data_IF_666796285606
#
_entry.id   IF_666796285606
#
_cell.length_a   1.000
_cell.length_b   1.000
_cell.length_c   1.000
_cell.angle_alpha   90.00
_cell.angle_beta   90.00
_cell.angle_gamma   90.00
#
_symmetry.space_group_name_H-M   'P 1'
#
loop_
_entity.id
_entity.type
_entity.pdbx_description
1 polymer ?
#
# COMPACT_ATOMS: atom_id res chain seq x y z
N UNK A 1 -36.44 22.53 -18.85
CA UNK A 1 -35.98 21.03 -18.79
C UNK A 1 -36.55 20.07 -19.22
N UNK A 2 -36.12 19.64 -20.41
CA UNK A 2 -37.11 18.59 -21.52
C UNK A 2 -36.86 17.16 -20.75
N UNK A 3 -38.35 16.76 -21.27
CA UNK A 3 -38.61 15.28 -20.43
C UNK A 3 -36.98 14.12 -20.70
N UNK A 4 -36.64 14.20 -21.48
CA UNK A 4 -35.42 13.18 -22.01
C UNK A 4 -34.13 13.00 -21.01
N UNK A 5 -34.19 14.81 -20.16
CA UNK A 5 -32.81 14.78 -19.39
C UNK A 5 -33.54 14.32 -18.19
N UNK A 6 -34.83 14.32 -17.58
CA UNK A 6 -35.20 13.81 -16.12
C UNK A 6 -35.02 12.42 -16.16
N UNK A 7 -35.87 11.80 -17.90
CA UNK A 7 -35.82 10.23 -18.10
C UNK A 7 -34.28 9.37 -18.02
N UNK A 8 -33.13 10.54 -18.25
CA UNK A 8 -31.71 10.04 -17.99
C UNK A 8 -31.46 9.96 -17.04
N UNK A 9 -32.01 11.34 -15.84
CA UNK A 9 -31.35 11.23 -14.65
C UNK A 9 -31.77 10.12 -13.84
N UNK A 10 -32.65 9.82 -13.80
CA UNK A 10 -33.64 8.64 -13.43
C UNK A 10 -33.15 6.71 -13.84
N UNK A 11 -32.68 7.39 -15.47
CA UNK A 11 -31.94 5.99 -15.96
C UNK A 11 -30.70 6.01 -15.24
N UNK A 12 -29.74 6.57 -14.61
CA UNK A 12 -28.81 6.66 -13.83
C UNK A 12 -28.84 6.30 -12.30
N UNK A 13 -29.59 6.57 -11.88
CA UNK A 13 -30.07 6.04 -10.28
C UNK A 13 -30.74 4.89 -10.59
N UNK A 14 -31.15 3.80 -11.63
CA UNK A 14 -31.56 3.09 -11.70
C UNK A 14 -30.35 2.22 -11.59
N UNK A 15 -29.39 2.32 -13.10
CA UNK A 15 -27.76 1.99 -12.90
C UNK A 15 -27.22 1.96 -11.94
N UNK A 16 -27.05 3.13 -10.92
CA UNK A 16 -26.15 3.47 -9.85
C UNK A 16 -26.57 2.24 -8.90
N UNK A 17 -28.31 2.16 -8.47
CA UNK A 17 -28.88 1.28 -7.48
C UNK A 17 -28.43 -0.35 -7.71
N UNK A 18 -29.08 -0.42 -9.28
CA UNK A 18 -28.74 -2.18 -9.58
C UNK A 18 -27.19 -2.09 -9.68
N UNK A 19 -26.10 -1.38 -9.64
CA UNK A 19 -24.62 -2.00 -9.66
C UNK A 19 -24.33 -1.80 -8.12
N UNK A 20 -24.90 -1.54 -7.21
CA UNK A 20 -24.90 -1.11 -6.11
C UNK A 20 -24.75 -2.70 -5.75
N UNK A 21 -26.28 -2.89 -5.71
CA UNK A 21 -27.22 -4.30 -5.10
C UNK A 21 -26.18 -5.69 -5.78
N UNK A 22 -25.69 -5.47 -6.64
CA UNK A 22 -24.66 -5.90 -7.24
C UNK A 22 -23.34 -6.17 -6.72
N UNK A 23 -22.72 -5.45 -6.26
CA UNK A 23 -21.50 -5.37 -4.90
C UNK A 23 -21.75 -5.69 -4.09
N UNK A 24 -22.92 -5.49 -3.30
CA UNK A 24 -23.55 -5.94 -2.06
C UNK A 24 -23.37 -7.42 -1.94
N UNK A 25 -24.33 -8.25 -2.95
CA UNK A 25 -24.52 -9.63 -3.08
C UNK A 25 -23.78 -9.89 -2.89
N UNK A 26 -22.11 -9.84 -4.14
CA UNK A 26 -20.57 -10.18 -3.91
C UNK A 26 -19.95 -9.95 -2.89
N UNK A 27 -20.45 -9.02 -1.74
CA UNK A 27 -19.71 -9.09 -0.45
C UNK A 27 -20.51 -10.05 0.67
N UNK A 28 -21.49 -10.58 0.07
CA UNK A 28 -22.01 -11.73 1.28
C UNK A 28 -23.45 -10.64 1.87
N UNK A 29 -23.49 -9.62 1.46
CA UNK A 29 -24.55 -8.22 1.97
C UNK A 29 -26.38 -8.78 1.72
N UNK A 30 -26.54 -9.96 1.32
CA UNK A 30 -27.60 -10.72 0.75
C UNK A 30 -28.84 -10.04 1.04
N UNK A 31 -29.08 -9.73 2.13
CA UNK A 31 -30.30 -8.55 3.19
C UNK A 31 -30.49 -7.47 2.10
N UNK A 32 -29.17 -7.02 2.11
CA UNK A 32 -29.28 -5.26 1.76
C UNK A 32 -29.67 -5.68 0.04
N UNK A 33 -28.98 -6.09 -0.38
CA UNK A 33 -28.82 -6.51 -2.10
C UNK A 33 -30.27 -6.54 -2.53
N UNK A 34 -30.55 -7.75 -1.47
CA UNK A 34 -32.12 -7.84 -2.14
C UNK A 34 -33.60 -6.83 -1.96
N UNK A 35 -32.73 -6.27 -0.78
CA UNK A 35 -33.86 -4.96 -0.36
C UNK A 35 -33.67 -3.68 -1.49
N UNK A 36 -32.41 -3.69 -1.69
CA UNK A 36 -32.59 -2.85 -3.04
C UNK A 36 -33.15 -3.23 -4.65
N UNK A 37 -33.01 -4.82 -4.44
CA UNK A 37 -34.01 -5.11 -5.93
C UNK A 37 -35.06 -5.21 -5.75
N UNK A 38 -35.61 -5.92 -4.63
CA UNK A 38 -37.00 -6.00 -4.40
C UNK A 38 -38.20 -5.00 -4.21
N UNK A 39 -37.30 -3.53 -3.44
CA UNK A 39 -38.23 -2.56 -2.76
C UNK A 39 -37.74 -1.33 -3.23
N UNK A 40 -36.42 -1.56 -3.97
CA UNK A 40 -35.95 0.59 -4.18
C UNK A 40 -35.77 0.24 -5.98
N UNK A 41 -35.99 -0.42 -6.88
CA UNK A 41 -35.79 -0.48 -8.11
C UNK A 41 -37.31 -0.57 -8.54
N UNK A 42 -37.62 -1.42 -8.54
CA UNK A 42 -39.20 -1.46 -9.03
C UNK A 42 -40.00 -0.51 -9.15
N UNK A 43 -39.48 0.88 -7.84
CA UNK A 43 -40.76 2.03 -8.23
C UNK A 43 -39.89 2.91 -8.85
N UNK A 44 -38.61 2.80 -9.18
CA UNK A 44 -37.51 3.71 -10.01
C UNK A 44 -37.56 3.53 -11.22
N UNK A 45 -37.69 2.25 -12.15
CA UNK A 45 -38.18 1.69 -12.95
C UNK A 45 -39.47 2.04 -13.36
N UNK A 46 -40.52 2.13 -13.14
CA UNK A 46 -42.07 2.30 -13.03
C UNK A 46 -42.09 3.85 -13.36
N UNK A 47 -41.50 4.66 -12.58
CA UNK A 47 -41.63 6.27 -13.20
C UNK A 47 -40.66 6.06 -13.94
N UNK A 48 -39.09 6.00 -14.55
CA UNK A 48 -38.52 6.01 -15.45
C UNK A 48 -39.57 5.40 -16.78
N UNK A 49 -40.33 4.48 -16.77
CA UNK A 49 -41.21 3.89 -17.89
C UNK A 49 -42.12 4.99 -18.47
N UNK A 50 -42.57 5.99 -17.03
CA UNK A 50 -43.92 6.68 -17.37
C UNK A 50 -43.29 8.12 -17.72
N UNK A 51 -42.26 8.42 -17.96
CA UNK A 51 -41.59 9.28 -18.39
C UNK A 51 -41.12 8.93 -20.17
N UNK A 52 -41.01 7.79 -20.30
CA UNK A 52 -40.86 7.38 -21.71
C UNK A 52 -42.26 8.47 -22.92
N UNK A 53 -42.04 8.16 -23.82
CA UNK A 53 -42.23 8.37 -25.03
C UNK A 53 -43.12 7.09 -25.80
N UNK A 54 -44.28 7.10 -25.77
CA UNK A 54 -45.29 5.44 -26.25
C UNK A 54 -44.52 4.32 -26.87
N UNK A 55 -43.91 4.95 -27.90
CA UNK A 55 -42.70 4.34 -29.38
C UNK A 55 -41.24 3.66 -28.41
N UNK A 56 -40.95 4.41 -27.41
CA UNK A 56 -39.49 4.04 -26.56
C UNK A 56 -40.25 2.83 -25.46
N UNK A 57 -41.09 2.76 -25.04
CA UNK A 57 -41.34 1.54 -23.99
C UNK A 57 -41.59 0.46 -24.56
N UNK A 58 -41.91 0.15 -25.96
CA UNK A 58 -41.18 -1.42 -26.39
C UNK A 58 -39.89 -1.70 -25.95
N UNK A 59 -38.85 -1.36 -26.31
CA UNK A 59 -37.20 -1.55 -26.56
C UNK A 59 -37.30 -1.63 -24.58
N UNK A 60 -37.59 -0.84 -23.83
CA UNK A 60 -37.48 -0.44 -22.69
C UNK A 60 -36.85 -1.38 -21.38
N UNK A 61 -37.47 -2.99 -22.12
CA UNK A 61 -37.67 -3.97 -21.15
C UNK A 61 -36.16 -4.77 -21.83
N UNK A 62 -35.90 -4.45 -22.79
CA UNK A 62 -34.60 -4.83 -23.69
C UNK A 62 -33.66 -4.16 -22.80
N UNK A 63 -33.80 -3.07 -23.10
CA UNK A 63 -33.09 -2.08 -22.66
C UNK A 63 -32.51 -2.68 -20.69
N UNK A 64 -33.38 -2.39 -20.16
CA UNK A 64 -33.13 -3.01 -19.00
C UNK A 64 -32.24 -4.22 -18.25
N UNK A 65 -32.93 -5.37 -19.35
CA UNK A 65 -32.13 -6.43 -19.48
C UNK A 65 -31.05 -6.21 -19.78
N UNK A 66 -30.20 -5.63 -20.91
CA UNK A 66 -28.90 -5.76 -21.19
C UNK A 66 -28.06 -4.98 -20.41
N UNK A 67 -28.84 -3.72 -19.84
CA UNK A 67 -28.39 -2.97 -18.66
C UNK A 67 -27.97 -3.86 -17.48
N UNK A 68 -29.04 -4.47 -16.86
CA UNK A 68 -28.70 -5.69 -16.03
C UNK A 68 -27.20 -6.59 -15.98
N UNK A 69 -27.56 -6.93 -17.25
CA UNK A 69 -26.68 -7.71 -17.87
C UNK A 69 -25.00 -7.44 -17.71
N UNK A 70 -25.33 -6.26 -18.02
CA UNK A 70 -23.51 -5.41 -18.42
C UNK A 70 -22.90 -5.39 -16.95
N UNK A 71 -24.14 -4.51 -16.01
CA UNK A 71 -23.58 -4.09 -14.78
C UNK A 71 -23.12 -5.25 -13.88
N UNK A 72 -23.65 -6.23 -14.50
CA UNK A 72 -23.36 -8.06 -12.98
C UNK A 72 -21.99 -8.19 -13.88
N UNK A 73 -21.93 -8.52 -15.20
CA UNK A 73 -20.52 -8.40 -15.34
C UNK A 73 -19.51 -7.60 -15.12
N UNK A 74 -19.50 -5.97 -15.29
CA UNK A 74 -18.75 -5.26 -14.76
C UNK A 74 -18.12 -5.62 -13.71
N UNK A 75 -18.96 -6.21 -12.67
CA UNK A 75 -18.69 -6.29 -11.00
C UNK A 75 -18.21 -7.06 -10.75
N UNK A 76 -18.63 -8.46 -12.19
CA UNK A 76 -17.84 -9.63 -11.48
C UNK A 76 -16.51 -9.23 -12.12
N UNK A 77 -16.06 -8.76 -13.64
CA UNK A 77 -14.86 -8.76 -13.38
C UNK A 77 -13.94 -7.69 -12.73
N UNK A 78 -14.56 -6.62 -12.00
CA UNK A 78 -14.06 -5.94 -11.07
C UNK A 78 -13.22 -6.61 -9.85
N UNK A 79 -14.63 -7.80 -9.53
CA UNK A 79 -14.27 -8.50 -8.61
C UNK A 79 -13.28 -9.62 -8.80
N UNK A 80 -12.98 -9.63 -9.95
CA UNK A 80 -12.19 -10.97 -10.35
C UNK A 80 -10.77 -10.41 -10.52
N UNK A 81 -10.45 -8.98 -10.86
CA UNK A 81 -9.35 -8.36 -11.16
C UNK A 81 -8.45 -7.97 -9.49
N UNK A 82 -9.94 -7.41 -8.25
CA UNK A 82 -9.69 -7.52 -7.09
C UNK A 82 -9.01 -8.43 -6.53
N UNK A 83 -9.49 -9.76 -6.73
CA UNK A 83 -8.77 -10.99 -6.15
C UNK A 83 -7.55 -11.52 -6.28
N UNK A 84 -7.19 -11.22 -7.74
CA UNK A 84 -5.90 -11.66 -9.08
C UNK A 84 -5.02 -10.75 -8.02
N UNK A 85 -5.40 -9.25 -8.32
CA UNK A 85 -4.46 -8.39 -7.59
C UNK A 85 -3.99 -8.44 -5.67
N UNK A 86 -4.87 -8.80 -5.30
CA UNK A 86 -4.88 -9.09 -3.84
C UNK A 86 -3.76 -10.52 -3.69
N UNK A 87 -4.14 -11.33 -4.27
CA UNK A 87 -3.09 -12.49 -4.59
C UNK A 87 -1.77 -12.58 -5.15
N UNK A 88 -2.06 -11.89 -5.98
CA UNK A 88 -0.34 -11.31 -6.67
C UNK A 88 0.61 -10.52 -5.54
N UNK A 89 0.00 -9.45 -5.03
CA UNK A 89 0.51 -9.11 -3.87
C UNK A 89 0.55 -9.64 -2.78
N UNK A 90 0.02 -10.10 -2.19
CA UNK A 90 0.44 -11.08 -0.91
C UNK A 90 1.20 -12.41 -1.06
N UNK A 91 1.23 -13.12 -2.91
CA UNK A 91 1.69 -14.38 -2.47
C UNK A 91 2.97 -13.77 -3.38
N UNK A 92 3.18 -12.59 -4.30
CA UNK A 92 4.47 -12.63 -4.72
C UNK A 92 4.76 -11.22 -4.65
N UNK A 93 4.54 -9.91 -4.21
CA UNK A 93 5.25 -8.88 -4.29
C UNK A 93 5.54 -8.54 -2.55
N UNK A 94 5.05 -9.08 -1.59
CA UNK A 94 5.32 -8.72 -0.10
C UNK A 94 6.27 -9.68 0.31
N UNK A 95 6.25 -10.68 -0.33
CA UNK A 95 7.68 -11.82 0.28
C UNK A 95 8.57 -11.14 -0.60
N UNK A 96 8.46 -10.54 -1.89
CA UNK A 96 9.79 -10.28 -2.47
C UNK A 96 10.36 -9.20 -1.84
N UNK A 97 9.15 -8.21 -1.77
CA UNK A 97 9.71 -6.73 -0.57
C UNK A 97 10.62 -7.31 0.26
N UNK A 98 9.94 -8.28 1.55
CA UNK A 98 10.45 -8.63 2.73
C UNK A 98 12.10 -9.47 2.62
N UNK A 99 12.23 -10.10 1.56
CA UNK A 99 12.97 -11.00 1.54
C UNK A 99 14.80 -9.59 1.11
N UNK A 100 14.00 -8.64 0.18
CA UNK A 100 14.84 -7.56 -0.53
C UNK A 100 15.46 -6.28 0.71
N UNK A 101 14.55 -6.43 1.39
CA UNK A 101 14.75 -5.70 3.33
C UNK A 101 15.43 -6.51 4.30
N UNK A 102 14.92 -7.65 3.95
CA UNK A 102 16.11 -8.62 4.70
C UNK A 102 17.55 -9.05 4.32
N UNK A 103 17.75 -9.19 3.28
CA UNK A 103 19.08 -9.23 2.52
C UNK A 103 19.82 -7.60 2.52
N UNK A 104 18.71 -6.90 2.41
CA UNK A 104 19.89 -5.00 2.77
C UNK A 104 20.11 -4.97 4.22
N UNK A 105 19.37 -5.67 5.62
CA UNK A 105 19.52 -5.60 6.51
C UNK A 105 20.88 -6.51 6.88
N UNK A 106 21.02 -7.72 6.56
CA UNK A 106 22.13 -8.69 6.38
C UNK A 106 23.15 -7.78 5.98
N UNK A 107 23.22 -7.17 4.88
CA UNK A 107 24.54 -6.62 4.17
C UNK A 107 24.81 -5.47 5.00
N UNK A 108 24.24 -4.79 5.52
CA UNK A 108 24.27 -3.63 6.60
C UNK A 108 25.00 -3.96 7.81
N UNK A 109 24.54 -5.03 7.87
CA UNK A 109 25.13 -5.64 9.27
C UNK A 109 26.21 -6.46 9.82
N UNK A 110 26.90 -6.87 8.27
CA UNK A 110 27.98 -7.42 7.76
C UNK A 110 28.87 -6.44 7.90
N UNK A 111 28.47 -5.35 6.84
CA UNK A 111 29.53 -4.18 6.68
C UNK A 111 30.13 -3.35 7.99
N UNK A 112 29.31 -3.56 9.18
CA UNK A 112 29.31 -2.70 10.13
C UNK A 112 30.15 -3.44 11.38
N UNK A 113 29.82 -5.17 11.03
CA UNK A 113 30.61 -6.05 11.92
C UNK A 113 32.13 -6.08 11.37
N UNK A 114 32.19 -6.16 9.82
CA UNK A 114 33.67 -5.43 9.11
C UNK A 114 34.46 -4.31 9.77
N UNK A 115 33.60 -3.31 9.76
CA UNK A 115 34.12 -1.61 9.84
C UNK A 115 34.63 -2.13 11.44
N UNK A 116 34.00 -2.68 12.45
CA UNK A 116 34.32 -3.05 13.59
C UNK A 116 35.28 -3.90 13.87
N UNK A 117 35.40 -4.33 12.84
CA UNK A 117 37.11 -5.51 13.26
C UNK A 117 38.13 -5.17 12.83
N UNK A 118 37.86 -4.06 11.55
CA UNK A 118 38.96 -3.22 10.90
C UNK A 118 39.11 -2.18 12.46
N UNK A 119 38.50 -1.47 12.30
CA UNK A 119 38.84 -0.52 13.88
C UNK A 119 39.49 -1.12 14.78
N UNK A 120 39.25 -2.17 15.47
CA UNK A 120 39.73 -2.67 16.76
C UNK A 120 40.81 -2.93 16.42
N UNK A 121 41.44 -3.85 14.69
CA UNK A 121 42.55 -4.40 14.46
C UNK A 121 43.40 -3.62 14.08
N UNK A 122 43.32 -2.06 13.57
CA UNK A 122 43.62 -0.85 13.16
C UNK A 122 44.08 -0.30 15.16
N UNK A 123 43.46 -0.22 16.05
CA UNK A 123 43.55 0.34 17.41
C UNK A 123 44.35 -1.01 17.92
N UNK A 124 44.52 -2.13 17.67
CA UNK A 124 45.64 -2.94 18.08
C UNK A 124 46.95 -3.00 17.40
N UNK A 125 46.57 -2.53 15.92
CA UNK A 125 48.09 -2.10 15.60
C UNK A 125 48.77 -0.63 15.78
N UNK A 126 48.02 0.60 15.89
CA UNK A 126 48.19 1.64 16.73
C UNK A 126 48.92 1.21 18.12
N UNK A 127 48.69 0.40 18.93
CA UNK A 127 48.59 0.17 20.58
C UNK A 127 50.57 -0.40 20.59
N UNK A 128 50.94 -0.26 19.30
CA UNK A 128 52.64 -1.07 19.55
C UNK A 128 53.77 0.28 19.69
N UNK A 129 53.03 1.28 19.58
CA UNK A 129 53.61 2.36 19.86
C UNK A 129 54.33 2.26 21.64
N UNK A 130 55.47 1.80 21.69
CA UNK A 130 56.54 1.85 22.40
C UNK A 130 56.00 2.24 24.35
N UNK A 131 56.16 1.44 25.52
CA UNK A 131 56.12 1.66 26.45
C UNK A 131 57.41 2.54 26.85
N UNK A 132 57.48 3.75 26.35
CA UNK A 132 58.96 4.62 27.28
C UNK A 132 58.53 4.28 28.32
N UNK A 133 59.46 3.82 29.29
CA UNK A 133 59.71 4.24 30.39
C UNK A 133 60.24 5.10 30.85
N UNK A 134 59.55 6.13 31.12
CA UNK A 134 59.67 7.38 32.09
C UNK A 134 58.77 8.08 32.93
N UNK A 135 59.25 7.80 34.22
CA UNK A 135 58.98 8.32 35.28
C UNK A 135 58.54 9.79 35.50
N UNK A 136 56.83 9.89 35.81
CA UNK A 136 56.93 11.63 36.78
C UNK A 136 55.20 11.73 36.67
N UNK A 137 54.43 11.33 37.77
CA UNK A 137 53.43 12.41 38.34
C UNK A 137 52.08 13.03 37.74
N UNK A 138 51.37 12.51 37.98
CA UNK A 138 49.98 13.60 37.16
C UNK A 138 49.79 14.77 38.18
N UNK A 139 49.13 15.74 37.70
CA UNK A 139 47.69 15.78 37.25
C UNK A 139 47.27 16.83 35.86
N UNK A 140 46.61 16.75 34.76
CA UNK A 140 45.73 17.72 34.21
C UNK A 140 44.44 17.23 33.95
N UNK A 141 43.44 18.37 34.96
CA UNK A 141 42.04 18.97 34.75
C UNK A 141 41.60 19.12 33.27
N UNK A 142 40.63 18.77 32.97
CA UNK A 142 39.59 18.99 31.84
C UNK A 142 39.84 19.40 30.30
N UNK A 143 39.31 19.03 29.46
CA UNK A 143 37.62 19.50 28.85
C UNK A 143 38.54 19.45 27.23
N UNK A 144 37.71 18.56 26.65
CA UNK A 144 37.22 18.98 25.42
C UNK A 144 35.84 18.32 25.21
N UNK A 145 34.56 18.62 25.51
CA UNK A 145 33.43 17.85 24.98
C UNK A 145 33.46 17.98 23.36
N UNK A 146 32.87 16.84 22.76
CA UNK A 146 31.93 16.94 21.66
C UNK A 146 31.48 15.52 21.26
N UNK A 147 30.54 15.75 21.53
CA UNK A 147 28.95 14.53 21.34
C UNK A 147 29.18 13.05 21.23
N UNK A 148 30.01 12.65 22.24
CA UNK A 148 29.91 10.86 22.94
C UNK A 148 28.74 11.13 23.80
N UNK A 149 27.50 10.92 23.55
CA UNK A 149 26.96 10.67 25.11
C UNK A 149 27.20 9.46 25.73
N UNK A 150 27.79 9.43 26.61
CA UNK A 150 28.21 7.93 27.26
C UNK A 150 27.05 7.34 28.03
N UNK A 151 25.93 6.91 27.48
CA UNK A 151 25.27 6.01 28.21
C UNK A 151 25.87 5.19 29.08
N UNK A 152 25.49 5.19 30.33
CA UNK A 152 26.25 4.10 31.65
C UNK A 152 25.88 2.78 31.01
N UNK A 153 26.49 2.04 31.03
CA UNK A 153 26.13 0.41 30.74
C UNK A 153 25.72 -0.04 32.19
N UNK A 154 24.07 -0.15 31.94
CA UNK A 154 23.03 -0.20 32.74
C UNK A 154 21.61 0.05 32.39
N UNK A 155 21.81 1.62 31.57
CA UNK A 155 20.69 2.10 31.74
C UNK A 155 20.00 1.57 30.49
N UNK A 156 18.84 0.74 29.61
CA UNK A 156 18.58 -0.13 28.99
C UNK A 156 17.55 0.98 27.90
N UNK A 157 17.19 1.98 28.85
CA UNK A 157 16.09 2.65 28.36
C UNK A 157 16.62 3.99 27.07
N UNK A 158 17.91 4.74 28.00
CA UNK A 158 18.46 5.80 26.96
C UNK A 158 19.09 4.96 25.76
N UNK A 159 19.67 3.85 25.92
CA UNK A 159 20.42 2.79 24.42
C UNK A 159 19.47 2.60 23.52
N UNK A 160 17.41 2.58 24.06
CA UNK A 160 16.69 2.45 23.45
C UNK A 160 16.12 3.67 22.35
N UNK A 161 16.22 4.61 23.14
CA UNK A 161 15.96 6.01 22.59
C UNK A 161 16.97 6.74 21.50
N UNK A 162 18.24 6.79 21.58
CA UNK A 162 19.37 6.66 20.71
C UNK A 162 19.37 5.91 19.77
N UNK A 163 18.72 5.17 19.34
CA UNK A 163 18.82 3.81 18.27
C UNK A 163 17.33 4.72 17.58
N UNK A 164 16.54 4.77 17.73
CA UNK A 164 15.19 5.21 17.86
C UNK A 164 15.27 7.00 16.94
N UNK A 165 16.22 7.51 17.79
CA UNK A 165 16.40 9.11 17.16
C UNK A 165 16.53 9.69 15.71
N UNK A 166 17.45 8.67 15.32
CA UNK A 166 18.55 9.17 14.06
C UNK A 166 18.37 8.09 12.90
N UNK A 167 17.91 7.34 12.83
CA UNK A 167 17.65 6.06 11.41
C UNK A 167 16.77 6.39 10.78
N UNK A 168 15.10 6.52 10.98
CA UNK A 168 14.35 5.76 10.75
C UNK A 168 13.50 6.63 9.43
N UNK A 169 13.54 7.82 9.71
CA UNK A 169 13.07 9.11 8.76
C UNK A 169 14.25 8.81 7.08
N UNK A 170 15.23 8.66 7.45
CA UNK A 170 16.16 8.28 5.93
C UNK A 170 15.95 6.97 5.47
N UNK A 171 15.58 6.43 6.51
CA UNK A 171 15.45 4.86 5.67
C UNK A 171 14.50 4.76 5.19
N UNK A 172 13.79 5.01 5.57
CA UNK A 172 12.27 5.19 5.07
C UNK A 172 11.91 5.86 3.46
N UNK A 173 12.87 6.81 3.39
CA UNK A 173 12.98 7.69 1.63
C UNK A 173 13.53 6.84 1.02
N UNK A 174 14.83 6.03 1.53
CA UNK A 174 15.18 5.17 0.75
C UNK A 174 14.56 4.08 -0.13
N UNK A 175 13.97 3.35 1.11
CA UNK A 175 13.43 1.93 0.91
C UNK A 175 12.63 1.58 -0.20
N UNK A 176 12.00 2.30 -1.22
CA UNK A 176 11.18 2.47 -2.54
C UNK A 176 10.88 3.70 -2.81
N UNK A 177 11.63 4.24 -4.18
CA UNK A 177 10.98 4.92 -5.23
C UNK A 177 9.45 4.47 -5.89
N UNK A 178 8.23 5.51 -5.82
CA UNK A 178 7.42 4.81 -6.37
C UNK A 178 7.63 4.49 -7.84
N UNK A 179 8.70 5.01 -8.87
CA UNK A 179 9.04 4.65 -9.86
C UNK A 179 9.37 3.18 -10.16
N UNK A 180 10.33 3.10 -8.67
CA UNK A 180 10.55 1.33 -8.89
C UNK A 180 9.87 0.40 -9.01
N UNK A 181 8.75 0.61 -8.16
CA UNK A 181 7.44 -0.35 -7.94
C UNK A 181 6.53 -0.46 -9.23
N UNK A 182 6.76 0.96 -10.12
CA UNK A 182 5.85 0.84 -11.53
C UNK A 182 6.42 0.42 -12.60
N UNK A 183 7.84 0.17 -12.39
CA UNK A 183 9.02 -0.20 -13.03
C UNK A 183 9.25 -2.16 -13.26
N UNK A 184 8.80 -2.08 -11.97
CA UNK A 184 8.27 -3.68 -11.28
C UNK A 184 7.48 -4.46 -12.22
N UNK A 185 6.33 -3.69 -12.20
CA UNK A 185 5.08 -4.01 -12.29
C UNK A 185 4.60 -3.62 -14.10
N UNK A 186 5.63 -2.89 -14.68
CA UNK A 186 5.96 -3.25 -15.73
C UNK A 186 6.92 -4.75 -16.31
N UNK A 187 7.81 -4.49 -15.72
CA UNK A 187 8.50 -6.11 -16.21
C UNK A 187 8.06 -6.89 -15.97
N UNK A 188 7.19 -7.05 -15.38
CA UNK A 188 6.32 -8.59 -14.47
C UNK A 188 5.61 -8.42 -15.87
N UNK A 189 5.04 -8.69 -17.22
CA UNK A 189 4.79 -8.88 -18.22
C UNK A 189 2.75 -8.87 -17.75
N UNK A 190 2.56 -7.40 -16.64
CA UNK A 190 1.45 -7.66 -16.54
C UNK A 190 0.84 -6.57 -17.89
N UNK A 191 0.51 -7.54 -19.01
CA UNK A 191 -0.34 -7.15 -19.98
C UNK A 191 -1.15 -5.34 -19.46
N UNK A 192 -0.62 -4.51 -20.54
CA UNK A 192 -1.76 -3.41 -20.34
C UNK A 192 -3.20 -3.71 -20.59
N UNK A 193 -3.74 -3.94 -19.34
CA UNK A 193 -5.38 -4.16 -19.11
C UNK A 193 -5.97 -2.71 -19.49
N UNK A 194 -5.33 -2.28 -20.14
CA UNK A 194 -5.72 -0.50 -21.02
C UNK A 194 -5.24 -1.17 -22.18
N UNK A 195 -6.00 -1.61 -23.19
CA UNK A 195 -6.39 -1.45 -24.87
C UNK A 195 -7.61 -2.15 -24.65
N UNK A 196 -8.54 -1.30 -24.63
CA UNK A 196 -9.81 -1.05 -25.09
C UNK A 196 -10.19 0.30 -25.22
#
# INVERSE_FOLDING_TARGET
>A
MKVTERAQERWDAIVTRFRHACILHRDGKEWESRRIIKEELPPLIKQWMQMLPSGLKEDAKADLRDMFTREQSIVDQGQKLQRLFKETLVKRIIPQVEERIAAKYRSLYVTKMEQQKAKRQEELSGSWVRPSYSDAKKPTTFGFQNGDRRVKLGDVSEMIDALQGADNEILADSILSLDDIVQEMNNAQIDPILKG
#
